data_IF_548359817739
#
_entry.id   IF_548359817739
#
_cell.length_a   1.000
_cell.length_b   1.000
_cell.length_c   1.000
_cell.angle_alpha   90.00
_cell.angle_beta   90.00
_cell.angle_gamma   90.00
#
_symmetry.space_group_name_H-M   'P 1'
#
loop_
_entity.id
_entity.type
_entity.pdbx_description
1 polymer ?
#
# COMPACT_ATOMS: atom_id res chain seq x y z
N UNK A 1 -50.63 5.05 -47.48
CA UNK A 1 -48.95 5.04 -46.97
C UNK A 1 -48.86 5.50 -45.14
N UNK A 2 -48.45 4.32 -44.59
CA UNK A 2 -48.45 4.27 -42.89
C UNK A 2 -47.12 5.22 -42.79
N UNK A 3 -46.96 6.41 -41.58
CA UNK A 3 -45.81 6.76 -41.75
C UNK A 3 -44.83 6.25 -40.18
N UNK A 4 -44.01 5.63 -40.90
CA UNK A 4 -43.56 4.46 -39.29
C UNK A 4 -42.83 5.62 -38.70
N UNK A 5 -42.87 6.03 -37.43
CA UNK A 5 -41.97 6.68 -36.39
C UNK A 5 -41.36 6.34 -35.78
N UNK A 6 -40.00 6.42 -36.08
CA UNK A 6 -38.56 6.29 -35.17
C UNK A 6 -38.60 7.05 -34.30
N UNK A 7 -38.86 6.38 -33.12
CA UNK A 7 -38.12 6.93 -31.52
C UNK A 7 -36.73 6.22 -31.53
N UNK A 8 -35.85 6.93 -32.13
CA UNK A 8 -34.93 7.26 -31.17
C UNK A 8 -34.64 7.37 -29.88
N UNK A 9 -34.86 6.12 -29.36
CA UNK A 9 -34.11 5.74 -27.56
C UNK A 9 -33.01 6.17 -27.51
N UNK A 10 -32.34 7.83 -27.50
CA UNK A 10 -31.23 8.26 -27.08
C UNK A 10 -30.80 7.72 -25.54
N UNK A 11 -29.49 6.57 -25.88
CA UNK A 11 -28.73 5.59 -24.53
C UNK A 11 -28.63 7.09 -23.37
N UNK A 12 -29.11 6.77 -22.83
CA UNK A 12 -29.31 6.91 -21.21
C UNK A 12 -27.85 7.49 -21.04
N UNK A 13 -26.93 8.09 -20.74
CA UNK A 13 -25.60 7.93 -20.55
C UNK A 13 -26.03 8.21 -18.53
N UNK A 14 -25.68 7.00 -18.60
CA UNK A 14 -25.51 6.99 -16.94
C UNK A 14 -24.45 7.54 -16.54
N UNK A 15 -24.51 8.69 -15.96
CA UNK A 15 -23.03 9.27 -15.10
C UNK A 15 -22.33 7.83 -14.68
N UNK A 16 -21.12 7.98 -14.92
CA UNK A 16 -20.40 6.85 -13.96
C UNK A 16 -20.77 7.34 -12.24
N UNK A 17 -20.99 6.20 -11.70
CA UNK A 17 -21.46 6.86 -9.88
C UNK A 17 -19.53 7.03 -9.53
N UNK A 18 -19.33 8.31 -8.57
CA UNK A 18 -18.24 8.55 -8.25
C UNK A 18 -17.55 7.68 -7.41
N UNK A 19 -16.09 7.50 -7.78
CA UNK A 19 -15.45 6.89 -6.93
C UNK A 19 -15.65 6.90 -5.37
N UNK A 20 -15.98 8.03 -4.80
CA UNK A 20 -16.12 8.31 -3.55
C UNK A 20 -17.24 9.24 -3.11
N UNK A 21 -18.07 8.47 -2.26
CA UNK A 21 -18.98 9.69 -1.85
C UNK A 21 -19.41 8.87 -0.39
N UNK A 22 -18.58 10.62 0.28
CA UNK A 22 -19.47 10.29 2.13
C UNK A 22 -19.46 11.89 2.28
N UNK A 23 -21.06 11.81 2.91
CA UNK A 23 -21.14 13.13 3.40
C UNK A 23 -20.81 14.40 2.27
N UNK A 24 -20.17 15.46 2.75
CA UNK A 24 -20.10 16.46 1.65
C UNK A 24 -19.18 15.84 0.90
N UNK A 25 -18.20 15.12 1.05
CA UNK A 25 -17.01 14.46 0.21
C UNK A 25 -17.54 13.78 -1.32
N UNK A 26 -17.34 14.14 -2.32
CA UNK A 26 -17.58 13.66 -3.41
C UNK A 26 -16.24 13.57 -4.50
N UNK A 27 -15.79 12.62 -4.53
CA UNK A 27 -14.63 12.04 -5.88
C UNK A 27 -15.31 11.41 -6.82
N UNK A 28 -14.91 12.38 -8.00
CA UNK A 28 -15.76 11.76 -9.87
C UNK A 28 -14.72 10.73 -10.26
N UNK A 29 -15.67 9.35 -10.27
CA UNK A 29 -15.20 8.49 -11.07
C UNK A 29 -13.80 9.15 -12.07
N UNK A 30 -12.64 8.20 -12.70
CA UNK A 30 -11.96 8.58 -13.27
C UNK A 30 -12.25 7.99 -14.68
N UNK A 31 -11.64 8.99 -15.97
CA UNK A 31 -12.55 9.15 -16.98
C UNK A 31 -11.53 9.02 -18.02
N UNK A 32 -11.51 8.40 -19.02
CA UNK A 32 -10.32 8.57 -19.94
C UNK A 32 -10.55 10.00 -20.65
N UNK A 33 -11.89 10.45 -20.92
CA UNK A 33 -11.98 11.71 -21.07
C UNK A 33 -11.64 13.02 -20.18
N UNK A 34 -10.75 12.58 -19.42
CA UNK A 34 -10.82 13.82 -17.93
C UNK A 34 -9.71 14.34 -18.49
N UNK A 35 -10.33 16.02 -18.41
CA UNK A 35 -9.08 16.98 -18.87
C UNK A 35 -7.62 17.15 -18.09
N UNK A 36 -7.03 16.74 -18.60
CA UNK A 36 -5.61 16.72 -18.30
C UNK A 36 -5.08 18.15 -17.90
N UNK A 37 -4.53 18.85 -16.56
CA UNK A 37 -4.53 20.03 -16.25
C UNK A 37 -3.21 20.22 -16.83
N UNK A 38 -3.21 21.41 -17.49
CA UNK A 38 -1.47 22.35 -18.53
C UNK A 38 -0.79 22.07 -17.49
N UNK A 39 -0.73 22.45 -15.74
CA UNK A 39 0.11 22.53 -14.64
C UNK A 39 -0.30 21.71 -13.18
N UNK A 40 0.69 21.37 -12.88
CA UNK A 40 0.59 20.73 -11.50
C UNK A 40 -0.73 21.74 -10.39
N UNK A 41 -0.84 21.06 -9.98
CA UNK A 41 -2.12 21.72 -8.60
C UNK A 41 -1.74 20.72 -7.60
N UNK A 42 -0.55 21.26 -6.89
CA UNK A 42 -0.43 20.94 -5.41
C UNK A 42 -1.97 20.21 -4.44
N UNK A 43 -2.26 21.80 -4.43
CA UNK A 43 -3.84 21.80 -3.74
C UNK A 43 -4.60 20.80 -4.02
N UNK A 44 -5.11 20.74 -5.30
CA UNK A 44 -5.80 19.65 -5.95
C UNK A 44 -5.53 18.19 -5.42
N UNK A 45 -4.12 17.61 -5.52
CA UNK A 45 -3.66 16.71 -5.31
C UNK A 45 -3.80 16.18 -3.90
N UNK A 46 -3.10 17.23 -3.31
CA UNK A 46 -3.51 17.21 -1.75
C UNK A 46 -5.02 16.39 -1.07
N UNK A 47 -6.12 17.62 -1.82
CA UNK A 47 -7.13 17.24 -1.58
C UNK A 47 -7.87 16.34 -2.14
N UNK A 48 -6.96 14.89 -3.37
CA UNK A 48 -7.65 14.08 -3.74
C UNK A 48 -7.10 13.15 -2.63
N UNK A 49 -6.11 13.56 -2.37
CA UNK A 49 -5.55 12.79 -1.04
C UNK A 49 -6.35 12.43 -0.06
N UNK A 50 -6.71 13.53 0.63
CA UNK A 50 -7.43 13.48 1.78
C UNK A 50 -8.68 13.29 1.61
N UNK A 51 -9.41 13.90 0.65
CA UNK A 51 -10.78 13.70 0.66
C UNK A 51 -10.81 11.93 0.46
N UNK A 52 -10.24 10.92 -0.72
CA UNK A 52 -10.40 9.77 -0.75
C UNK A 52 -10.20 9.05 0.62
N UNK A 53 -9.00 9.35 0.95
CA UNK A 53 -8.63 8.65 2.69
C UNK A 53 -10.35 8.55 3.61
N UNK A 54 -10.70 10.17 3.48
CA UNK A 54 -11.98 10.47 5.04
C UNK A 54 -12.72 9.50 4.65
N UNK A 55 -13.22 9.64 3.00
CA UNK A 55 -14.61 9.06 2.20
C UNK A 55 -14.49 7.77 2.25
N UNK A 56 -12.97 7.16 2.23
CA UNK A 56 -13.34 5.53 2.81
C UNK A 56 -13.61 5.20 3.99
N UNK A 57 -12.62 5.98 4.67
CA UNK A 57 -12.96 5.81 6.34
C UNK A 57 -14.27 5.80 6.62
N UNK A 58 -14.87 7.08 6.63
CA UNK A 58 -16.50 6.70 7.11
C UNK A 58 -17.62 6.31 6.26
N UNK A 59 -17.44 5.75 5.12
CA UNK A 59 -17.87 4.76 4.55
C UNK A 59 -17.80 3.30 5.04
N UNK A 60 -16.56 2.57 5.22
CA UNK A 60 -16.37 1.49 5.47
C UNK A 60 -15.41 1.03 6.46
N UNK A 61 -15.23 2.50 7.48
CA UNK A 61 -14.82 2.15 8.66
C UNK A 61 -13.27 1.10 8.52
N UNK A 62 -12.36 0.54 7.73
CA UNK A 62 -11.46 -0.42 8.20
C UNK A 62 -10.24 0.20 7.13
N UNK A 63 -9.06 -0.08 7.69
CA UNK A 63 -8.10 -0.25 6.75
C UNK A 63 -8.01 -0.80 5.88
N UNK A 64 -7.50 -0.06 4.67
CA UNK A 64 -7.13 -1.04 3.47
C UNK A 64 -5.74 -0.88 2.93
N UNK A 65 -5.17 -1.78 2.17
CA UNK A 65 -3.71 -1.72 1.85
C UNK A 65 -3.80 -0.32 0.75
N UNK A 66 -4.56 -0.41 -0.62
CA UNK A 66 -5.24 0.66 -1.57
C UNK A 66 -5.51 1.64 -1.36
N UNK A 67 -5.92 1.88 0.04
CA UNK A 67 -6.31 3.52 0.27
C UNK A 67 -6.12 4.00 1.63
N UNK A 68 -6.76 3.77 2.87
CA UNK A 68 -6.19 4.20 3.99
C UNK A 68 -4.97 3.87 4.19
N UNK A 69 -3.92 2.57 4.07
CA UNK A 69 -2.82 1.98 4.57
C UNK A 69 -2.08 2.47 3.40
N UNK A 70 -2.04 2.67 2.35
CA UNK A 70 -1.07 3.40 1.47
C UNK A 70 -0.92 4.69 1.74
N UNK A 71 -2.08 5.75 1.89
CA UNK A 71 -2.09 7.04 2.48
C UNK A 71 -1.44 7.46 3.84
N UNK A 72 -1.34 6.08 4.67
CA UNK A 72 -0.60 6.80 6.05
C UNK A 72 0.70 6.00 6.06
N UNK A 73 1.15 5.37 5.05
CA UNK A 73 2.73 5.09 4.36
C UNK A 73 3.42 5.90 3.83
N UNK A 74 2.57 6.94 3.22
CA UNK A 74 3.35 7.84 2.24
C UNK A 74 2.97 9.58 2.54
N UNK A 75 1.92 9.75 3.09
CA UNK A 75 0.87 11.24 3.39
C UNK A 75 1.80 11.77 4.64
N UNK A 76 2.23 10.96 5.35
CA UNK A 76 3.16 11.51 6.48
C UNK A 76 4.35 12.11 5.87
N UNK A 77 5.15 11.65 5.00
CA UNK A 77 6.28 11.67 4.65
C UNK A 77 6.26 13.52 3.94
N UNK A 78 5.54 13.89 3.59
CA UNK A 78 4.80 15.09 2.93
C UNK A 78 4.58 16.08 4.03
N UNK A 79 4.86 16.00 5.44
CA UNK A 79 4.09 16.68 6.45
C UNK A 79 4.79 18.65 6.11
N UNK A 80 6.16 18.19 5.50
CA UNK A 80 6.94 19.39 5.68
C UNK A 80 6.02 20.17 4.51
N UNK A 81 5.26 19.87 3.42
CA UNK A 81 5.05 20.82 2.35
C UNK A 81 3.66 20.96 2.74
N UNK A 82 2.58 19.90 2.70
CA UNK A 82 1.22 19.77 3.25
C UNK A 82 0.36 19.70 4.17
N UNK A 83 1.79 19.70 5.06
CA UNK A 83 1.01 20.30 6.69
C UNK A 83 1.20 18.64 7.84
N UNK A 84 0.18 18.41 8.54
CA UNK A 84 -0.09 17.31 9.38
C UNK A 84 -0.99 16.90 8.55
N UNK A 85 -0.77 15.39 7.80
CA UNK A 85 -1.47 14.33 7.75
C UNK A 85 -3.20 14.48 8.80
N UNK A 86 -4.07 13.60 8.06
CA UNK A 86 -5.42 13.98 8.74
C UNK A 86 -5.56 12.98 10.15
N UNK A 87 -5.61 13.68 11.29
CA UNK A 87 -6.24 12.82 12.62
C UNK A 87 -7.06 11.78 12.48
N UNK A 88 -7.91 11.71 11.78
CA UNK A 88 -9.18 10.81 11.56
C UNK A 88 -8.59 10.06 10.82
N UNK A 89 -7.54 9.30 9.76
CA UNK A 89 -7.02 8.30 9.96
C UNK A 89 -6.37 7.50 10.62
N UNK A 90 -5.28 8.65 11.49
CA UNK A 90 -4.35 8.15 12.40
C UNK A 90 -5.30 7.49 13.35
N UNK A 91 -6.51 7.93 14.20
CA UNK A 91 -7.46 7.29 14.72
C UNK A 91 -8.25 6.19 14.20
N UNK A 92 -8.26 5.76 12.58
CA UNK A 92 -8.72 4.61 12.51
C UNK A 92 -7.62 3.72 12.84
N UNK A 93 -6.25 3.89 12.19
CA UNK A 93 -5.44 3.01 12.34
C UNK A 93 -5.48 2.30 13.92
N UNK A 94 -4.94 3.43 14.79
CA UNK A 94 -5.17 2.83 16.65
C UNK A 94 -6.57 2.44 17.02
N UNK A 95 -7.52 2.72 16.07
CA UNK A 95 -8.66 1.96 16.70
C UNK A 95 -8.66 0.59 16.00
N UNK A 96 -8.23 0.02 15.05
CA UNK A 96 -7.95 -1.06 14.43
C UNK A 96 -7.62 -1.80 14.91
N UNK A 97 -6.13 -1.35 14.87
CA UNK A 97 -5.06 -1.88 16.21
C UNK A 97 -5.59 -2.92 17.86
N UNK A 98 -6.19 -1.60 17.80
CA UNK A 98 -7.11 -2.06 19.68
C UNK A 98 -7.67 -2.92 19.13
N UNK A 99 -9.12 -3.53 18.19
CA UNK A 99 -9.54 -4.22 17.77
C UNK A 99 -8.85 -5.98 17.41
N UNK A 100 -7.78 -5.66 16.64
CA UNK A 100 -7.01 -7.07 16.36
C UNK A 100 -6.12 -7.05 17.25
N UNK A 101 -5.61 -6.12 18.04
CA UNK A 101 -4.52 -6.76 19.46
C UNK A 101 -5.65 -7.55 20.29
N UNK A 102 -6.96 -7.99 20.08
CA UNK A 102 -7.86 -8.71 21.28
C UNK A 102 -8.04 -10.23 20.31
N UNK A 103 -7.81 -10.03 19.06
CA UNK A 103 -7.81 -11.70 18.38
C UNK A 103 -7.04 -12.31 18.33
N UNK A 104 -6.89 -13.94 18.63
CA UNK A 104 -6.34 -14.81 18.50
C UNK A 104 -5.35 -14.76 17.08
N UNK A 105 -4.08 -15.04 17.43
CA UNK A 105 -2.89 -15.39 16.09
C UNK A 105 -3.77 -16.27 14.79
N UNK A 106 -3.95 -17.36 15.37
CA UNK A 106 -4.67 -17.87 14.30
C UNK A 106 -5.76 -17.89 13.41
N UNK A 107 -6.42 -16.22 13.93
CA UNK A 107 -7.89 -15.16 13.20
C UNK A 107 -6.74 -14.69 12.50
N UNK A 108 -5.57 -14.13 12.92
CA UNK A 108 -5.14 -12.92 12.84
C UNK A 108 -4.53 -13.12 11.07
N UNK A 109 -4.00 -14.85 11.12
CA UNK A 109 -3.04 -15.60 10.19
C UNK A 109 -4.10 -15.65 8.99
N UNK A 110 -5.60 -14.94 8.75
CA UNK A 110 -6.02 -15.26 7.80
C UNK A 110 -6.72 -13.95 6.77
N UNK A 111 -6.79 -14.39 5.56
CA UNK A 111 -7.65 -13.43 4.87
C UNK A 111 -7.19 -12.29 4.70
N UNK A 112 -7.12 -10.93 4.80
CA UNK A 112 -6.98 -9.91 4.24
C UNK A 112 -6.00 -9.20 5.77
N UNK A 113 -6.23 -9.85 6.65
CA UNK A 113 -5.90 -9.20 8.78
C UNK A 113 -4.87 -9.32 8.69
N UNK A 114 -3.26 -10.13 8.28
CA UNK A 114 -1.76 -9.93 7.98
C UNK A 114 -1.32 -8.39 7.29
N UNK A 115 -1.93 -8.58 6.06
CA UNK A 115 -1.63 -7.02 5.14
C UNK A 115 -2.80 -5.89 6.60
N UNK A 116 -3.48 -6.05 6.81
CA UNK A 116 -3.97 -5.12 7.95
C UNK A 116 -3.14 -4.39 8.84
N UNK A 117 -2.65 -5.79 9.73
CA UNK A 117 -1.40 -5.78 10.78
C UNK A 117 -0.81 -5.03 10.19
N UNK A 118 0.46 -4.98 8.93
CA UNK A 118 1.29 -4.77 8.21
C UNK A 118 1.18 -3.40 7.85
N UNK A 119 -0.09 -3.22 7.30
CA UNK A 119 -0.30 -1.62 6.98
C UNK A 119 -0.53 -0.53 7.69
N UNK A 120 -1.07 -1.03 8.90
CA UNK A 120 -0.97 -0.45 10.16
C UNK A 120 0.25 -0.19 10.46
N UNK A 121 1.04 -0.76 10.99
CA UNK A 121 2.50 -0.77 11.49
C UNK A 121 3.39 0.24 10.78
N UNK A 122 3.06 -0.29 8.95
CA UNK A 122 4.14 0.92 8.38
C UNK A 122 3.41 2.15 8.67
N UNK A 123 2.04 2.35 8.52
CA UNK A 123 1.68 3.81 8.11
C UNK A 123 1.72 4.55 10.13
N UNK A 124 1.75 3.82 11.11
CA UNK A 124 2.00 4.22 12.38
C UNK A 124 3.59 4.58 12.64
N UNK A 125 4.46 3.73 11.74
CA UNK A 125 6.25 3.72 11.67
C UNK A 125 6.44 5.51 10.63
N UNK A 126 5.36 5.31 9.71
CA UNK A 126 5.80 6.89 9.15
C UNK A 126 5.24 7.77 9.72
N UNK A 127 4.42 7.90 10.02
CA UNK A 127 3.66 9.06 11.28
C UNK A 127 4.61 9.14 12.14
N UNK A 128 5.26 8.08 12.87
CA UNK A 128 6.15 8.70 13.93
C UNK A 128 7.39 9.12 13.47
N UNK A 129 7.87 8.86 12.04
CA UNK A 129 9.12 9.68 11.79
C UNK A 129 8.81 11.03 11.42
N UNK A 130 7.76 10.83 10.68
CA UNK A 130 7.53 12.41 10.18
C UNK A 130 6.78 13.25 10.59
N UNK A 131 5.61 12.92 11.66
CA UNK A 131 4.85 13.75 12.22
C UNK A 131 5.17 14.05 14.05
N UNK A 132 5.28 12.91 14.63
CA UNK A 132 5.69 13.32 16.08
C UNK A 132 7.18 13.03 16.58
N UNK A 133 7.46 12.51 15.03
CA UNK A 133 9.19 12.34 15.64
C UNK A 133 9.61 11.71 16.77
N UNK A 134 9.13 10.68 17.13
CA UNK A 134 9.70 9.79 18.16
C UNK A 134 8.46 8.35 18.32
N UNK A 135 8.92 7.34 18.77
CA UNK A 135 8.36 6.42 18.23
C UNK A 135 7.44 6.36 19.63
N UNK A 136 6.18 5.94 19.25
CA UNK A 136 4.80 5.96 20.14
C UNK A 136 4.62 4.59 20.69
N UNK A 137 3.92 4.45 21.72
CA UNK A 137 3.64 3.16 22.38
C UNK A 137 2.69 2.19 21.25
N UNK A 138 1.78 2.75 20.15
CA UNK A 138 1.17 2.27 19.14
C UNK A 138 2.01 1.54 18.42
N UNK A 139 2.78 2.25 18.12
CA UNK A 139 3.88 1.60 16.69
C UNK A 139 4.86 0.78 17.22
N UNK A 140 4.78 0.63 18.31
CA UNK A 140 5.67 -0.14 19.22
C UNK A 140 4.54 -1.41 19.36
N UNK A 141 3.83 -1.09 19.52
CA UNK A 141 2.72 -2.49 19.69
C UNK A 141 2.62 -3.28 18.22
N UNK A 142 1.91 -2.26 17.38
CA UNK A 142 1.78 -2.93 16.10
C UNK A 142 2.75 -3.57 15.45
N UNK A 143 4.54 -3.17 15.57
CA UNK A 143 4.95 -4.02 15.41
C UNK A 143 4.80 -5.37 16.16
N UNK A 144 4.99 -5.01 17.05
CA UNK A 144 4.73 -6.40 18.48
C UNK A 144 3.81 -7.14 17.46
N UNK A 145 2.46 -6.82 17.14
CA UNK A 145 1.69 -7.52 16.89
C UNK A 145 1.90 -8.41 15.50
N UNK A 146 2.32 -7.41 14.15
CA UNK A 146 3.03 -7.89 12.96
C UNK A 146 3.81 -9.01 13.06
N UNK A 147 4.97 -8.80 14.15
CA UNK A 147 6.03 -10.04 14.39
C UNK A 147 5.52 -11.47 14.69
N UNK A 148 3.99 -10.57 15.75
CA UNK A 148 3.74 -12.04 16.69
C UNK A 148 2.65 -12.67 15.78
N UNK A 149 2.83 -11.96 14.51
CA UNK A 149 1.56 -13.40 13.32
C UNK A 149 2.70 -13.63 12.50
N UNK A 150 3.99 -13.67 12.57
CA UNK A 150 5.09 -13.84 11.27
C UNK A 150 4.89 -15.73 11.10
N UNK A 151 5.40 -16.22 9.96
CA UNK A 151 5.65 -17.66 10.00
C UNK A 151 7.03 -17.57 9.45
N UNK A 152 7.25 -19.08 10.29
CA UNK A 152 8.53 -19.22 10.35
C UNK A 152 9.44 -19.07 8.61
N UNK A 153 8.72 -18.80 7.61
CA UNK A 153 9.67 -18.39 6.56
C UNK A 153 9.69 -16.76 6.12
N UNK A 154 9.56 -16.20 7.22
CA UNK A 154 9.84 -14.70 7.46
C UNK A 154 8.86 -13.81 6.90
N UNK A 155 7.96 -14.45 6.08
CA UNK A 155 6.38 -13.72 5.58
C UNK A 155 4.99 -13.87 6.76
N UNK A 156 3.78 -13.54 6.38
CA UNK A 156 2.91 -13.94 6.64
C UNK A 156 1.67 -14.96 6.56
N UNK A 157 0.55 -14.83 6.21
CA UNK A 157 -0.52 -15.89 5.94
C UNK A 157 -1.30 -15.23 4.92
N UNK A 158 -0.49 -14.61 4.04
CA UNK A 158 -0.56 -13.71 2.70
C UNK A 158 -2.11 -14.35 1.99
N UNK A 159 -2.33 -13.11 1.04
CA UNK A 159 -3.64 -13.99 0.17
C UNK A 159 -2.44 -13.60 -1.35
N UNK A 160 -3.12 -14.16 -2.59
CA UNK A 160 -2.29 -13.89 -3.89
C UNK A 160 -3.38 -13.69 -4.74
N UNK A 161 -4.41 -12.94 -4.13
CA UNK A 161 -5.85 -13.32 -5.22
C UNK A 161 -6.25 -12.09 -5.77
N UNK A 162 -5.25 -11.12 -5.09
CA UNK A 162 -5.83 -9.24 -6.08
C UNK A 162 -4.77 -8.97 -6.98
N UNK A 163 -4.61 -8.55 -7.88
CA UNK A 163 -3.69 -7.31 -8.64
C UNK A 163 -4.08 -6.32 -8.33
N UNK A 164 -3.21 -4.93 -8.43
CA UNK A 164 -2.15 -4.88 -8.32
C UNK A 164 -1.91 -6.08 -6.81
N UNK A 165 -0.64 -6.69 -6.74
CA UNK A 165 -0.35 -7.82 -5.91
C UNK A 165 0.16 -7.02 -4.43
N UNK A 166 -1.04 -6.09 -3.56
CA UNK A 166 -0.56 -5.60 -2.29
C UNK A 166 -0.40 -6.63 -1.10
N UNK A 167 -1.73 -7.54 -1.41
CA UNK A 167 -1.50 -8.91 -0.36
C UNK A 167 -0.65 -10.06 -0.58
N UNK A 168 -0.03 -9.87 -1.73
CA UNK A 168 1.00 -11.01 -1.90
C UNK A 168 1.97 -11.14 -0.42
N UNK A 169 2.53 -12.61 -0.48
CA UNK A 169 3.56 -12.51 0.68
C UNK A 169 4.94 -11.93 0.12
N UNK A 170 5.24 -11.42 -1.07
CA UNK A 170 6.34 -10.28 -1.11
C UNK A 170 6.58 -9.52 -1.31
N UNK A 171 4.94 -8.71 -1.54
CA UNK A 171 4.73 -7.23 -1.45
C UNK A 171 4.72 -6.95 0.60
N UNK A 172 4.05 -7.57 1.08
CA UNK A 172 3.96 -7.41 2.38
C UNK A 172 5.28 -7.40 3.00
N UNK A 173 6.16 -8.44 2.62
CA UNK A 173 7.30 -8.44 3.28
C UNK A 173 8.12 -6.77 2.89
N UNK A 174 8.24 -6.91 1.67
CA UNK A 174 8.51 -5.52 1.54
C UNK A 174 7.98 -4.32 2.51
N UNK A 175 6.60 -4.13 3.03
CA UNK A 175 5.84 -3.38 3.46
C UNK A 175 6.21 -2.87 5.14
N UNK A 176 6.37 -4.73 5.58
CA UNK A 176 6.83 -4.82 6.73
C UNK A 176 8.10 -4.60 7.16
N UNK A 177 9.14 -5.00 5.59
CA UNK A 177 10.62 -3.77 5.74
C UNK A 177 10.75 -2.31 5.85
N UNK A 178 10.13 -1.63 5.12
CA UNK A 178 9.49 -0.51 5.69
C UNK A 178 9.08 0.12 6.72
N UNK A 179 8.55 -0.47 7.26
CA UNK A 179 7.70 -0.71 8.90
C UNK A 179 8.83 -0.34 10.14
N UNK A 180 9.52 -1.40 10.04
CA UNK A 180 10.63 -1.22 11.02
C UNK A 180 11.63 -0.66 10.74
N UNK A 181 12.18 -0.38 9.16
CA UNK A 181 13.09 0.66 9.31
C UNK A 181 13.09 1.86 9.20
N UNK A 182 11.46 2.25 8.98
CA UNK A 182 10.98 3.84 9.09
C UNK A 182 10.97 4.52 11.29
N UNK A 183 10.25 3.10 11.85
CA UNK A 183 9.98 3.21 12.79
C UNK A 183 11.20 3.84 13.79
N UNK A 184 10.87 5.17 14.48
CA UNK A 184 12.15 5.98 15.22
C UNK A 184 12.84 4.89 16.28
N UNK A 185 14.38 4.64 16.14
CA UNK A 185 15.33 3.89 17.05
C UNK A 185 14.45 2.78 17.74
N UNK A 186 13.42 1.86 16.44
CA UNK A 186 13.33 0.58 17.35
C UNK A 186 13.68 -0.57 17.23
N UNK A 187 14.59 -0.39 15.77
CA UNK A 187 15.61 -1.42 15.42
C UNK A 187 17.09 -1.66 16.75
N UNK A 188 17.26 -0.13 16.48
CA UNK A 188 18.27 -0.18 17.12
C UNK A 188 18.03 -0.28 18.97
N UNK A 189 16.93 -0.21 19.28
CA UNK A 189 16.24 -0.12 20.73
C UNK A 189 16.18 -2.36 20.82
N UNK A 190 15.90 -2.39 19.94
CA UNK A 190 15.64 -4.11 20.09
C UNK A 190 16.20 -4.88 20.64
N UNK A 191 15.79 -5.65 21.81
CA UNK A 191 16.60 -6.00 22.82
C UNK A 191 16.12 -7.99 22.62
N UNK A 192 14.60 -8.12 22.25
CA UNK A 192 14.08 -8.97 22.17
C UNK A 192 14.80 -10.41 21.17
N UNK A 193 15.45 -11.02 21.70
CA UNK A 193 15.93 -12.01 20.98
C UNK A 193 14.73 -12.81 20.14
N UNK A 194 13.64 -13.75 19.69
CA UNK A 194 12.71 -13.84 19.29
C UNK A 194 12.40 -12.80 18.07
N UNK A 195 12.23 -11.68 18.16
CA UNK A 195 11.98 -10.79 17.52
C UNK A 195 12.86 -10.41 16.36
N UNK A 196 14.25 -10.34 16.93
CA UNK A 196 15.51 -10.02 16.44
C UNK A 196 15.60 -11.18 15.06
N UNK A 197 15.61 -12.49 15.82
CA UNK A 197 15.38 -13.57 14.56
C UNK A 197 14.23 -13.61 13.67
N UNK A 198 13.03 -12.98 13.95
CA UNK A 198 11.90 -12.62 12.95
C UNK A 198 12.33 -11.95 12.30
N UNK A 199 13.19 -10.52 12.43
CA UNK A 199 13.81 -9.81 11.60
C UNK A 199 15.13 -10.34 10.73
N UNK A 200 15.60 -10.92 11.09
CA UNK A 200 16.41 -11.75 10.06
C UNK A 200 15.82 -12.58 8.94
N UNK A 201 14.66 -13.57 9.34
CA UNK A 201 14.15 -14.36 8.51
C UNK A 201 13.71 -13.12 7.68
N UNK A 202 12.41 -12.07 8.05
CA UNK A 202 12.66 -11.49 7.09
C UNK A 202 13.53 -10.49 6.36
N UNK A 203 14.46 -10.38 6.36
CA UNK A 203 15.82 -10.03 5.45
C UNK A 203 16.39 -11.10 4.63
N UNK A 204 16.65 -12.13 4.95
CA UNK A 204 16.69 -13.47 4.61
C UNK A 204 15.26 -13.36 3.21
N UNK A 205 14.14 -13.96 3.47
CA UNK A 205 13.29 -14.02 2.55
C UNK A 205 13.40 -13.10 1.95
N UNK A 206 13.71 -11.67 2.03
CA UNK A 206 13.75 -10.50 0.92
C UNK A 206 15.34 -10.42 -0.10
N UNK A 207 16.08 -10.80 0.38
CA UNK A 207 17.52 -11.30 -0.07
C UNK A 207 17.76 -12.52 -1.14
N UNK A 208 17.18 -13.37 -0.67
CA UNK A 208 17.21 -14.89 -1.18
C UNK A 208 15.97 -15.66 -2.48
N UNK A 209 14.54 -14.64 -1.80
CA UNK A 209 13.63 -14.71 -2.79
C UNK A 209 13.62 -14.03 -3.82
N UNK A 210 13.56 -15.16 -5.07
CA UNK A 210 13.62 -14.16 -6.66
C UNK A 210 11.97 -13.49 -6.39
N UNK A 211 12.28 -12.28 -6.75
CA UNK A 211 10.93 -11.44 -6.79
C UNK A 211 10.04 -12.07 -7.65
N UNK A 212 8.42 -12.21 -7.43
CA UNK A 212 7.20 -12.93 -8.39
C UNK A 212 8.03 -12.54 -10.08
N UNK A 213 7.88 -11.10 -10.18
CA UNK A 213 8.01 -10.44 -11.63
C UNK A 213 8.93 -8.97 -11.29
N UNK A 214 8.91 -8.33 -12.43
CA UNK A 214 9.92 -7.08 -12.15
C UNK A 214 9.01 -6.00 -11.50
N UNK A 215 7.74 -5.95 -11.12
CA UNK A 215 7.16 -4.94 -10.10
C UNK A 215 7.50 -5.11 -8.99
N UNK A 216 7.79 -6.43 -8.67
CA UNK A 216 8.60 -7.77 -6.99
C UNK A 216 9.49 -6.93 -7.03
N UNK A 217 10.18 -6.75 -7.91
CA UNK A 217 11.70 -5.62 -7.81
C UNK A 217 12.17 -4.44 -7.55
N UNK A 218 10.72 -4.13 -8.02
CA UNK A 218 10.80 -2.43 -8.02
C UNK A 218 10.28 -2.27 -6.49
N UNK A 219 9.46 -3.00 -5.92
CA UNK A 219 8.98 -2.78 -4.26
C UNK A 219 9.87 -3.32 -3.47
N UNK A 220 11.33 -4.37 -4.11
CA UNK A 220 12.50 -4.41 -3.28
C UNK A 220 12.93 -3.54 -3.16
N UNK A 221 13.15 -2.90 -4.48
CA UNK A 221 13.92 -2.09 -4.51
C UNK A 221 13.98 -0.76 -3.92
N UNK A 222 12.15 -0.03 -3.56
CA UNK A 222 11.63 0.72 -2.58
C UNK A 222 11.76 0.64 -1.50
N UNK A 223 11.53 -0.98 -0.74
CA UNK A 223 12.06 -1.28 0.83
C UNK A 223 13.68 -0.97 0.87
N UNK A 224 14.60 -1.16 0.22
CA UNK A 224 15.53 -0.96 0.39
C UNK A 224 16.16 0.80 0.51
N UNK A 225 15.11 1.92 -0.13
CA UNK A 225 15.03 2.58 0.19
C UNK A 225 15.33 3.19 1.56
N UNK A 226 14.05 2.99 2.35
CA UNK A 226 14.24 2.98 4.10
C UNK A 226 15.03 2.19 4.39
N UNK A 227 15.01 0.80 4.82
CA UNK A 227 15.77 -0.60 5.05
C UNK A 227 17.40 -0.47 4.39
N UNK A 228 18.29 0.68 4.67
CA UNK A 228 19.58 0.73 3.91
C UNK A 228 20.83 -0.61 4.32
N UNK A 229 20.44 -1.05 4.92
CA UNK A 229 20.84 -2.58 5.00
C UNK A 229 20.20 -3.67 4.12
N UNK A 230 19.12 -3.69 3.88
CA UNK A 230 18.86 -4.74 3.19
C UNK A 230 19.51 -5.43 1.61
N UNK A 231 20.16 -4.66 0.88
CA UNK A 231 20.46 -5.24 -0.20
C UNK A 231 21.90 -4.59 -0.10
N UNK A 232 22.38 -5.06 -0.82
CA UNK A 232 23.99 -4.65 -1.45
C UNK A 232 24.35 -2.82 -2.27
N UNK A 233 25.16 -2.82 -2.06
CA UNK A 233 24.69 -1.39 -3.75
C UNK A 233 24.94 -2.22 -5.08
N UNK A 234 25.61 -3.45 -5.36
CA UNK A 234 25.64 -4.06 -6.71
C UNK A 234 24.03 -4.64 -6.97
N UNK A 235 23.49 -4.97 -5.69
CA UNK A 235 21.90 -5.42 -6.11
C UNK A 235 21.01 -4.12 -6.17
N UNK A 236 20.94 -3.02 -5.59
CA UNK A 236 20.33 -1.92 -5.90
C UNK A 236 20.59 -1.34 -7.23
N UNK A 237 22.05 -1.55 -7.88
CA UNK A 237 22.15 -1.06 -8.68
C UNK A 237 21.12 -1.71 -10.18
N UNK A 238 21.19 -3.32 -10.10
CA UNK A 238 20.81 -3.95 -11.07
C UNK A 238 19.19 -3.64 -10.78
N UNK A 239 18.35 -3.01 -9.73
CA UNK A 239 17.30 -3.41 -9.62
C UNK A 239 16.67 -1.69 -10.33
N UNK A 240 17.96 -0.81 -10.28
CA UNK A 240 17.90 0.42 -10.34
C UNK A 240 17.79 0.36 -12.18
N UNK A 241 18.75 -0.19 -12.90
CA UNK A 241 18.67 -0.87 -14.36
C UNK A 241 17.66 -1.24 -14.56
N UNK A 242 17.29 -2.40 -14.02
CA UNK A 242 15.90 -2.84 -14.47
C UNK A 242 14.88 -1.50 -14.58
N UNK A 243 14.27 -1.34 -13.74
CA UNK A 243 13.46 0.00 -13.92
C UNK A 243 13.13 0.60 -15.00
N UNK A 244 14.93 1.31 -15.28
CA UNK A 244 15.21 1.88 -16.02
C UNK A 244 15.00 1.22 -17.26
N UNK A 245 15.00 -0.02 -17.74
CA UNK A 245 14.41 -0.81 -19.19
C UNK A 245 13.18 -0.70 -19.67
N UNK A 246 12.29 -0.53 -18.04
CA UNK A 246 10.63 -0.57 -18.42
C UNK A 246 10.56 0.74 -18.58
N UNK A 247 11.31 2.13 -18.60
CA UNK A 247 10.68 3.25 -19.00
C UNK A 247 10.17 3.37 -20.61
N UNK A 248 8.99 3.95 -20.37
CA UNK A 248 8.29 3.92 -21.68
C UNK A 248 8.48 5.41 -22.19
N UNK A 249 8.32 5.33 -23.48
CA UNK A 249 9.25 6.72 -24.52
C UNK A 249 8.32 7.96 -23.89
N UNK A 250 7.37 8.10 -23.39
CA UNK A 250 6.53 9.05 -22.45
C UNK A 250 7.20 9.16 -21.65
N UNK A 251 8.12 8.90 -21.19
CA UNK A 251 8.69 8.68 -19.64
C UNK A 251 8.09 8.50 -18.71
N UNK A 252 7.00 7.53 -18.85
CA UNK A 252 6.17 6.74 -17.51
C UNK A 252 6.74 5.62 -17.61
N UNK A 253 5.73 4.89 -16.65
CA UNK A 253 6.08 3.35 -16.50
C UNK A 253 4.62 2.51 -16.13
N UNK A 254 4.40 1.58 -16.87
CA UNK A 254 3.40 0.68 -17.04
C UNK A 254 3.84 -0.84 -15.91
N UNK A 255 2.45 -0.85 -15.37
CA UNK A 255 2.81 -2.21 -14.22
C UNK A 255 2.28 -3.61 -15.69
N UNK A 256 1.32 -2.96 -16.93
CA UNK A 256 1.37 -4.08 -17.97
C UNK A 256 2.71 -4.29 -18.93
N UNK A 257 4.07 -3.97 -18.23
CA UNK A 257 5.50 -4.24 -18.95
C UNK A 257 6.18 -4.88 -17.68
N UNK A 258 5.96 -4.72 -16.47
CA UNK A 258 6.32 -5.37 -15.32
C UNK A 258 6.31 -7.16 -15.40
N UNK A 259 5.02 -7.49 -16.21
CA UNK A 259 5.01 -8.71 -16.63
C UNK A 259 4.04 -8.87 -17.54
N UNK A 260 3.55 -10.59 -17.78
CA UNK A 260 2.50 -11.33 -18.20
C UNK A 260 1.53 -11.58 -17.45
N UNK A 261 0.54 -11.16 -18.09
CA UNK A 261 -0.95 -11.48 -17.47
C UNK A 261 -0.91 -12.51 -16.29
N UNK A 262 -0.63 -13.48 -17.17
CA UNK A 262 -0.80 -15.10 -16.78
C UNK A 262 -0.05 -15.11 -14.91
N UNK A 263 1.51 -14.40 -14.90
CA UNK A 263 2.55 -14.29 -14.33
C UNK A 263 1.48 -13.02 -12.66
N UNK A 264 0.24 -12.70 -13.07
CA UNK A 264 -0.28 -11.72 -12.32
C UNK A 264 -1.68 -12.98 -11.10
N UNK A 265 -1.14 -12.92 -9.95
CA UNK A 265 -1.69 -13.76 -9.13
C UNK A 265 -2.47 -14.86 -9.62
N UNK A 266 -1.22 -15.81 -9.75
CA UNK A 266 -1.20 -17.06 -10.58
C UNK A 266 -2.15 -17.24 -11.60
N UNK A 267 -2.54 -16.00 -12.47
CA UNK A 267 -2.68 -16.05 -13.97
C UNK A 267 -4.40 -15.89 -13.44
N UNK A 268 -5.08 -15.82 -12.42
CA UNK A 268 -6.29 -15.64 -12.19
C UNK A 268 -7.41 -14.83 -12.70
N UNK A 269 -6.57 -13.87 -13.30
CA UNK A 269 -7.21 -12.52 -14.09
C UNK A 269 -6.48 -12.04 -15.16
N UNK A 270 -5.87 -13.47 -15.91
CA UNK A 270 -5.35 -13.20 -17.28
C UNK A 270 -6.29 -12.85 -18.09
N UNK A 271 -7.50 -12.78 -18.22
CA UNK A 271 -8.48 -13.05 -19.17
C UNK A 271 -9.01 -10.75 -18.97
N UNK A 272 -8.67 -10.76 -17.24
CA UNK A 272 -9.00 -9.27 -17.67
C UNK A 272 -7.86 -8.33 -17.20
N UNK A 273 -6.31 -8.84 -17.57
CA UNK A 273 -5.80 -7.90 -17.82
C UNK A 273 -5.19 -7.87 -18.94
#
# INVERSE_FOLDING_TARGET
>A
MKKILFLFVVPVLFAASPQYQSGGIVVPAASAQETVLKQFSLEKADQYLEQGAAAWTRKRGCVTCHTTGTYMQIRPELTSILGKPSQEIYELLTGELTGLRKQKVADLNKGTKPAQVIYIAAGLSEWDLHVTKKLSAETKAALKLMFGIQQKSGTWGSLDCWPPLESSAFQEATVAAMAVATAPGWRSGLKDEETKASLAALQKYLRETVPPNDYGSVVLLWASTRMKDLLSTQRRSELVELLWQHQRKDGGWSLRTFSVPEKWGRGNRAAKL
#
